data_IF_413097875604
#
_entry.id   IF_413097875604
#
_cell.length_a   1.000
_cell.length_b   1.000
_cell.length_c   1.000
_cell.angle_alpha   90.00
_cell.angle_beta   90.00
_cell.angle_gamma   90.00
#
_symmetry.space_group_name_H-M   'P 1'
#
loop_
_entity.id
_entity.type
_entity.pdbx_description
1 polymer ?
#
# COMPACT_ATOMS: atom_id res chain seq x y z
N UNK A 1 -12.08 22.77 -23.14
CA UNK A 1 -12.57 21.83 -22.56
C UNK A 1 -12.68 21.03 -24.03
N UNK A 2 -12.74 20.80 -25.03
CA UNK A 2 -12.82 20.12 -26.12
C UNK A 2 -11.52 18.89 -26.31
N UNK A 3 -10.46 19.89 -26.47
CA UNK A 3 -9.19 19.00 -26.79
C UNK A 3 -8.40 18.36 -25.49
N UNK A 4 -8.67 18.18 -23.89
CA UNK A 4 -8.47 17.13 -23.37
C UNK A 4 -9.37 15.89 -23.45
N UNK A 5 -10.42 16.12 -24.02
CA UNK A 5 -10.80 14.45 -24.35
C UNK A 5 -10.88 13.65 -25.06
N UNK A 6 -10.31 14.33 -26.11
CA UNK A 6 -9.50 13.66 -27.50
C UNK A 6 -8.16 13.18 -27.12
N UNK A 7 -7.58 13.74 -26.37
CA UNK A 7 -6.22 12.98 -26.18
C UNK A 7 -5.83 11.55 -25.21
N UNK A 8 -6.87 11.66 -24.36
CA UNK A 8 -7.22 10.56 -23.36
C UNK A 8 -7.64 9.83 -24.29
N UNK A 9 -8.55 9.83 -25.56
CA UNK A 9 -9.13 8.59 -26.33
C UNK A 9 -8.34 8.25 -27.05
N UNK A 10 -7.43 9.02 -27.79
CA UNK A 10 -5.78 8.44 -28.61
C UNK A 10 -5.16 8.08 -27.64
N UNK A 11 -4.54 8.28 -26.29
CA UNK A 11 -4.04 7.50 -25.53
C UNK A 11 -4.62 5.91 -24.93
N UNK A 12 -5.75 5.94 -24.70
CA UNK A 12 -6.68 4.19 -25.23
C UNK A 12 -5.82 3.35 -26.16
N UNK A 13 -5.96 4.22 -27.10
CA UNK A 13 -6.28 3.51 -28.56
C UNK A 13 -4.57 2.99 -28.77
N UNK A 14 -3.21 3.83 -28.39
CA UNK A 14 -2.17 3.28 -28.80
C UNK A 14 -1.44 2.24 -27.60
N UNK A 15 -2.23 2.04 -26.69
CA UNK A 15 -2.00 1.56 -25.09
C UNK A 15 -2.75 -0.14 -25.70
N UNK A 16 -3.17 -0.56 -26.76
CA UNK A 16 -3.70 -2.04 -26.91
C UNK A 16 -3.15 -2.50 -27.46
N UNK A 17 -2.29 -1.84 -28.75
CA UNK A 17 -1.24 -2.52 -29.96
C UNK A 17 0.29 -3.56 -29.39
N UNK A 18 0.87 -2.80 -28.87
CA UNK A 18 1.58 -3.49 -28.71
C UNK A 18 1.82 -4.72 -27.27
N UNK A 19 1.76 -4.79 -26.83
CA UNK A 19 1.68 -6.06 -25.37
C UNK A 19 1.52 -7.11 -25.59
N UNK A 20 0.94 -7.62 -26.34
CA UNK A 20 0.63 -9.39 -26.86
C UNK A 20 1.82 -10.11 -26.66
N UNK A 21 2.61 -9.99 -26.42
CA UNK A 21 3.69 -11.10 -26.83
C UNK A 21 4.77 -11.67 -25.46
N UNK A 22 4.27 -11.14 -24.01
CA UNK A 22 5.19 -12.09 -23.58
C UNK A 22 4.67 -11.58 -22.02
N UNK A 23 3.51 -11.12 -21.87
CA UNK A 23 3.03 -10.06 -20.55
C UNK A 23 2.28 -10.90 -19.92
N UNK A 24 2.40 -11.16 -18.19
CA UNK A 24 1.92 -11.52 -17.35
C UNK A 24 0.78 -10.39 -17.20
N UNK A 25 -0.47 -10.78 -17.16
CA UNK A 25 -1.76 -10.10 -17.33
C UNK A 25 -1.97 -9.23 -16.55
N UNK A 26 -0.94 -9.63 -14.76
CA UNK A 26 -1.33 -8.94 -13.65
C UNK A 26 -0.24 -8.25 -13.43
N UNK A 27 0.51 -7.51 -14.03
CA UNK A 27 1.18 -5.91 -14.76
C UNK A 27 -0.02 -4.91 -14.09
N UNK A 28 0.70 -3.80 -13.59
CA UNK A 28 -0.04 -2.68 -13.93
C UNK A 28 -0.12 -2.02 -15.44
N UNK A 29 -1.23 -1.42 -15.78
CA UNK A 29 -1.21 -0.53 -17.46
C UNK A 29 -0.07 0.88 -17.57
N UNK A 30 0.66 0.06 -18.49
CA UNK A 30 1.35 1.41 -19.01
C UNK A 30 0.80 2.49 -19.66
N UNK A 31 1.67 3.18 -18.96
CA UNK A 31 0.96 4.77 -19.36
C UNK A 31 1.94 4.93 -20.26
N UNK A 32 1.57 6.17 -21.42
CA UNK A 32 2.15 6.72 -22.33
C UNK A 32 3.58 7.47 -21.46
N UNK A 33 4.45 7.88 -21.96
CA UNK A 33 5.79 8.85 -21.65
C UNK A 33 5.60 9.85 -21.59
N UNK A 34 4.77 10.35 -22.50
CA UNK A 34 4.29 11.79 -22.44
C UNK A 34 3.42 12.20 -21.49
N UNK A 35 2.33 11.41 -20.60
CA UNK A 35 1.40 11.50 -19.76
C UNK A 35 2.24 11.38 -18.66
N UNK A 36 2.86 10.23 -18.21
CA UNK A 36 3.24 10.72 -17.11
C UNK A 36 4.48 11.62 -16.77
N UNK A 37 5.39 12.20 -17.86
CA UNK A 37 6.26 13.16 -17.71
C UNK A 37 4.98 14.56 -17.76
N UNK A 38 4.01 14.39 -17.95
CA UNK A 38 2.76 15.51 -17.85
C UNK A 38 2.87 15.62 -16.39
N UNK A 39 2.42 14.66 -16.00
CA UNK A 39 1.85 14.34 -14.19
C UNK A 39 2.89 14.61 -13.54
N UNK A 40 4.51 14.44 -13.88
CA UNK A 40 5.28 14.80 -12.94
C UNK A 40 6.11 16.07 -12.91
N UNK A 41 5.35 17.13 -13.96
CA UNK A 41 5.85 18.32 -13.87
C UNK A 41 4.91 19.52 -13.87
N UNK A 42 3.82 19.05 -13.34
CA UNK A 42 2.71 20.20 -12.80
C UNK A 42 2.71 20.03 -11.29
N UNK A 43 2.62 21.51 -10.68
CA UNK A 43 2.46 21.63 -9.06
C UNK A 43 1.52 22.04 -8.70
N UNK A 44 0.24 21.51 -9.09
CA UNK A 44 -1.12 21.53 -8.88
C UNK A 44 -1.72 19.78 -9.52
N UNK A 45 -1.41 18.92 -8.81
CA UNK A 45 -1.67 17.52 -9.37
C UNK A 45 -2.90 16.72 -8.52
N UNK A 46 -3.92 15.74 -8.93
CA UNK A 46 -4.23 15.01 -8.56
C UNK A 46 -4.34 13.90 -9.04
N UNK A 47 -3.78 12.76 -8.48
CA UNK A 47 -3.85 11.70 -9.34
C UNK A 47 -5.50 10.75 -9.58
N UNK A 48 -5.21 10.95 -11.37
CA UNK A 48 -6.03 10.12 -12.01
C UNK A 48 -5.85 9.01 -11.38
N UNK A 49 -6.72 8.11 -10.50
CA UNK A 49 -6.70 6.71 -10.43
C UNK A 49 -7.56 5.96 -11.13
N UNK A 50 -7.76 6.28 -12.51
CA UNK A 50 -8.57 5.64 -13.55
C UNK A 50 -7.53 5.53 -14.57
N UNK A 51 -6.73 5.68 -14.48
CA UNK A 51 -5.58 5.14 -15.24
C UNK A 51 -4.95 3.95 -14.81
N UNK A 52 -5.20 3.32 -13.44
CA UNK A 52 -5.14 2.32 -13.24
C UNK A 52 -5.91 1.14 -13.18
N UNK A 53 -7.04 1.57 -14.42
CA UNK A 53 -8.14 0.43 -14.46
C UNK A 53 -7.63 -0.62 -15.59
N UNK A 54 -7.83 -1.66 -15.27
CA UNK A 54 -7.17 -2.55 -16.20
C UNK A 54 -8.16 -3.82 -16.18
N UNK A 55 -8.85 -4.32 -17.31
CA UNK A 55 -9.37 -5.43 -17.52
C UNK A 55 -8.97 -6.69 -18.07
N UNK A 56 -9.32 -7.68 -17.19
CA UNK A 56 -8.42 -9.01 -17.90
C UNK A 56 -9.31 -9.51 -18.13
N UNK A 57 -9.67 -10.43 -19.25
CA UNK A 57 -10.11 -11.39 -19.63
C UNK A 57 -10.11 -12.51 -19.38
N UNK A 58 -10.50 -13.72 -18.52
CA UNK A 58 -10.37 -15.00 -18.40
C UNK A 58 -11.60 -16.02 -18.71
N UNK A 59 -11.36 -17.21 -18.04
CA UNK A 59 -12.24 -18.46 -17.85
C UNK A 59 -12.62 -18.40 -16.28
N UNK A 60 -13.53 -18.55 -15.89
CA UNK A 60 -14.46 -19.07 -14.65
C UNK A 60 -14.84 -20.66 -14.55
N UNK A 61 -14.55 -21.13 -13.80
CA UNK A 61 -15.79 -22.53 -13.61
C UNK A 61 -16.74 -22.16 -12.89
N UNK A 62 -17.60 -22.26 -13.16
CA UNK A 62 -18.86 -22.45 -12.64
C UNK A 62 -19.55 -23.27 -12.06
N UNK A 63 -19.41 -23.35 -10.51
CA UNK A 63 -19.92 -24.74 -10.07
C UNK A 63 -21.66 -25.25 -9.31
N UNK A 64 -21.79 -25.82 -10.12
CA UNK A 64 -23.11 -26.52 -9.97
C UNK A 64 -23.69 -26.67 -8.47
N UNK A 65 -22.96 -27.61 -7.99
CA UNK A 65 -23.05 -27.54 -6.15
C UNK A 65 -22.47 -27.05 -5.26
N UNK A 66 -22.77 -25.53 -4.82
CA UNK A 66 -21.89 -24.74 -3.97
C UNK A 66 -20.83 -25.44 -2.66
N UNK A 67 -21.09 -26.88 -2.25
CA UNK A 67 -21.11 -27.67 -1.25
C UNK A 67 -19.65 -28.18 -1.96
N UNK A 68 -19.39 -28.19 -3.12
CA UNK A 68 -18.30 -28.74 -3.60
C UNK A 68 -17.31 -27.81 -4.37
N UNK A 69 -17.21 -26.54 -3.72
CA UNK A 69 -16.27 -25.54 -4.11
C UNK A 69 -14.57 -25.67 -3.57
N UNK A 70 -14.97 -26.35 -2.09
CA UNK A 70 -13.73 -26.19 -1.90
C UNK A 70 -12.92 -27.82 -2.16
N UNK A 71 -13.54 -28.55 -2.71
CA UNK A 71 -13.00 -29.72 -3.51
C UNK A 71 -12.61 -29.71 -4.82
N UNK A 72 -13.34 -28.88 -6.13
CA UNK A 72 -13.17 -28.60 -6.99
C UNK A 72 -11.67 -27.82 -7.36
N UNK A 73 -12.19 -26.46 -6.47
CA UNK A 73 -10.25 -25.61 -6.09
C UNK A 73 -9.21 -26.41 -5.71
N UNK A 74 -9.17 -27.60 -4.55
CA UNK A 74 -7.78 -28.15 -4.58
C UNK A 74 -7.74 -29.21 -5.91
N UNK A 75 -8.84 -30.15 -6.74
CA UNK A 75 -8.59 -31.16 -7.76
C UNK A 75 -7.79 -29.66 -9.02
N UNK A 76 -8.29 -28.46 -9.05
CA UNK A 76 -7.95 -27.83 -10.32
C UNK A 76 -6.80 -26.72 -9.52
N UNK A 77 -6.26 -26.78 -8.70
CA UNK A 77 -4.84 -26.36 -7.86
C UNK A 77 -4.36 -27.21 -7.99
N UNK A 78 -4.15 -28.70 -7.97
CA UNK A 78 -3.15 -29.35 -8.85
C UNK A 78 -3.11 -29.71 -10.17
N UNK A 79 -4.01 -29.33 -10.98
CA UNK A 79 -3.79 -29.07 -12.21
C UNK A 79 -3.03 -27.61 -12.94
N UNK A 80 -2.70 -26.36 -12.04
CA UNK A 80 -2.90 -25.42 -12.25
C UNK A 80 -3.16 -24.64 -12.80
N UNK A 81 -4.63 -25.50 -13.06
CA UNK A 81 -5.88 -24.46 -13.82
C UNK A 81 -6.40 -23.15 -13.06
N UNK A 82 -6.57 -23.31 -11.55
CA UNK A 82 -7.29 -22.16 -10.73
C UNK A 82 -5.62 -21.09 -10.85
N UNK A 83 -6.57 -19.81 -10.63
CA UNK A 83 -5.80 -18.75 -10.68
C UNK A 83 -5.23 -18.67 -9.23
N UNK A 84 -3.79 -18.33 -9.71
CA UNK A 84 -2.69 -18.51 -8.51
C UNK A 84 -2.62 -16.67 -8.61
N UNK A 85 -3.05 -15.71 -7.57
CA UNK A 85 -2.47 -14.43 -8.01
C UNK A 85 -3.04 -13.89 -6.44
N UNK A 86 -1.71 -13.00 -6.16
CA UNK A 86 -2.20 -12.42 -4.56
C UNK A 86 -3.11 -11.59 -4.52
N UNK A 87 -3.82 -11.36 -3.30
CA UNK A 87 -4.63 -10.29 -3.35
C UNK A 87 -6.29 -10.36 -4.18
N UNK A 88 -6.25 -11.33 -4.99
CA UNK A 88 -7.66 -11.24 -5.75
C UNK A 88 -8.37 -12.94 -5.25
N UNK A 89 -9.15 -12.54 -4.38
CA UNK A 89 -10.39 -14.11 -4.43
C UNK A 89 -10.52 -14.87 -5.81
N UNK A 90 -10.16 -15.97 -5.52
CA UNK A 90 -10.42 -16.67 -6.84
C UNK A 90 -11.87 -17.07 -6.53
N UNK A 91 -12.62 -17.35 -5.66
CA UNK A 91 -13.97 -17.52 -5.33
C UNK A 91 -14.77 -16.51 -5.80
N UNK A 92 -15.70 -16.38 -6.75
CA UNK A 92 -16.50 -14.79 -7.24
C UNK A 92 -17.64 -15.54 -7.01
N UNK A 93 -18.76 -14.39 -7.06
CA UNK A 93 -20.13 -14.59 -7.53
C UNK A 93 -20.13 -14.99 -9.21
N UNK A 94 -21.11 -15.66 -9.72
CA UNK A 94 -21.23 -16.63 -11.21
C UNK A 94 -21.06 -14.72 -12.04
N UNK A 95 -20.40 -14.74 -13.38
CA UNK A 95 -20.74 -13.42 -14.01
C UNK A 95 -22.19 -12.97 -14.47
N UNK A 96 -23.08 -14.13 -14.37
CA UNK A 96 -24.52 -14.00 -14.46
C UNK A 96 -25.16 -12.88 -13.48
N UNK A 97 -25.67 -12.11 -13.46
CA UNK A 97 -26.05 -11.35 -12.26
C UNK A 97 -27.63 -12.27 -11.69
N UNK A 98 -28.24 -12.89 -12.58
CA UNK A 98 -29.29 -13.54 -12.84
C UNK A 98 -29.25 -14.94 -11.47
N UNK A 99 -28.05 -15.82 -11.91
CA UNK A 99 -27.35 -16.42 -11.20
C UNK A 99 -26.58 -16.14 -10.17
N UNK A 100 -26.10 -14.82 -10.12
CA UNK A 100 -25.17 -14.68 -9.02
C UNK A 100 -26.43 -14.49 -7.95
N UNK A 101 -27.43 -14.11 -7.80
CA UNK A 101 -28.26 -13.18 -7.15
C UNK A 101 -29.35 -14.48 -6.65
N UNK A 102 -29.02 -15.93 -7.08
CA UNK A 102 -29.33 -16.96 -6.18
C UNK A 102 -28.52 -17.75 -5.77
N UNK A 103 -27.13 -17.21 -5.55
CA UNK A 103 -26.11 -17.91 -4.90
C UNK A 103 -25.00 -18.03 -5.78
N UNK A 104 -25.17 -18.46 -7.22
CA UNK A 104 -24.21 -19.13 -7.89
C UNK A 104 -22.98 -18.49 -7.73
N UNK A 105 -21.69 -19.70 -7.77
CA UNK A 105 -20.51 -19.10 -7.77
C UNK A 105 -19.83 -20.24 -8.87
N UNK A 106 -18.16 -19.04 -8.90
CA UNK A 106 -17.26 -19.46 -9.64
C UNK A 106 -16.19 -19.52 -9.54
N UNK A 107 -15.30 -20.59 -9.75
CA UNK A 107 -13.81 -20.16 -9.41
C UNK A 107 -12.82 -19.55 -11.06
N UNK A 108 -12.35 -18.71 -10.65
CA UNK A 108 -11.36 -17.74 -11.57
C UNK A 108 -10.06 -18.97 -11.92
N UNK A 109 -9.87 -19.14 -13.27
CA UNK A 109 -9.28 -19.66 -13.70
C UNK A 109 -7.58 -19.16 -14.77
N UNK A 110 -6.56 -19.62 -14.72
CA UNK A 110 -5.74 -19.47 -15.24
C UNK A 110 -5.60 -18.48 -16.84
N UNK A 111 -5.09 -17.66 -16.71
CA UNK A 111 -5.34 -16.73 -18.48
C UNK A 111 -4.78 -17.68 -19.79
N UNK A 112 -4.07 -19.22 -18.92
CA UNK A 112 -3.98 -20.12 -20.01
C UNK A 112 -5.70 -20.82 -20.78
N UNK A 113 -5.85 -20.98 -19.69
CA UNK A 113 -7.28 -21.75 -19.35
C UNK A 113 -8.24 -20.92 -20.35
N UNK A 114 -8.47 -21.23 -21.76
CA UNK A 114 -9.66 -20.51 -22.50
C UNK A 114 -11.05 -20.97 -22.74
N UNK A 115 -12.24 -21.29 -22.64
CA UNK A 115 -13.04 -21.06 -23.12
C UNK A 115 -13.44 -21.54 -24.37
N UNK A 116 -12.97 -20.66 -25.62
CA UNK A 116 -12.78 -21.28 -26.86
C UNK A 116 -12.25 -22.61 -26.96
N UNK A 117 -11.40 -22.86 -26.54
CA UNK A 117 -9.95 -23.96 -26.65
C UNK A 117 -10.27 -25.18 -26.09
N UNK A 118 -10.38 -26.10 -26.04
CA UNK A 118 -10.77 -27.12 -25.09
C UNK A 118 -9.51 -27.96 -25.10
N UNK A 119 -8.78 -27.68 -25.86
CA UNK A 119 -7.19 -28.26 -25.56
C UNK A 119 -6.45 -27.96 -24.72
N UNK A 120 -6.71 -26.16 -24.25
CA UNK A 120 -6.48 -25.82 -22.97
C UNK A 120 -6.63 -26.62 -21.85
N UNK A 121 -8.05 -27.71 -21.59
CA UNK A 121 -8.50 -27.94 -20.31
C UNK A 121 -7.49 -29.23 -19.74
N UNK A 122 -7.60 -29.46 -19.04
CA UNK A 122 -6.90 -30.98 -17.62
C UNK A 122 -7.98 -32.15 -18.42
N UNK A 123 -7.68 -33.21 -17.72
CA UNK A 123 -8.60 -34.33 -18.00
C UNK A 123 -9.74 -34.22 -16.99
N UNK A 124 -9.30 -33.50 -16.02
CA UNK A 124 -10.19 -33.31 -14.89
C UNK A 124 -10.86 -32.27 -15.19
N UNK A 125 -11.01 -31.34 -15.62
CA UNK A 125 -11.61 -30.08 -16.02
C UNK A 125 -12.50 -30.07 -17.17
N UNK A 126 -12.56 -31.22 -18.39
CA UNK A 126 -13.21 -31.83 -19.68
C UNK A 126 -14.37 -32.96 -18.57
N UNK A 127 -13.91 -33.64 -18.10
CA UNK A 127 -14.15 -34.64 -17.17
C UNK A 127 -15.80 -33.98 -16.31
N UNK A 128 -15.46 -32.62 -15.56
CA UNK A 128 -16.29 -31.92 -14.53
C UNK A 128 -17.25 -31.43 -15.63
N UNK A 129 -16.62 -30.90 -16.90
CA UNK A 129 -17.60 -30.47 -17.74
C UNK A 129 -18.80 -31.45 -18.61
N UNK A 130 -18.38 -32.82 -18.81
CA UNK A 130 -19.26 -33.79 -19.62
C UNK A 130 -19.59 -34.13 -18.37
N UNK A 131 -19.21 -34.18 -16.78
CA UNK A 131 -20.44 -34.74 -15.51
C UNK A 131 -21.58 -33.77 -15.64
N UNK A 132 -21.62 -32.65 -16.23
CA UNK A 132 -21.90 -31.18 -15.55
C UNK A 132 -22.23 -30.90 -14.65
N UNK A 133 -20.73 -31.06 -13.74
CA UNK A 133 -20.49 -30.76 -12.42
C UNK A 133 -19.83 -29.35 -12.70
N UNK A 134 -19.06 -29.06 -13.66
CA UNK A 134 -18.61 -27.54 -13.78
C UNK A 134 -19.70 -26.70 -15.24
N UNK A 135 -19.34 -25.96 -14.99
CA UNK A 135 -19.79 -25.16 -16.20
C UNK A 135 -18.75 -24.25 -16.66
N UNK A 136 -17.96 -23.80 -17.99
CA UNK A 136 -16.95 -23.04 -18.19
C UNK A 136 -17.94 -21.98 -19.36
N UNK A 137 -17.21 -20.80 -18.37
CA UNK A 137 -18.02 -19.55 -18.55
C UNK A 137 -17.23 -18.20 -19.10
N UNK A 138 -17.15 -17.12 -19.86
CA UNK A 138 -16.18 -16.13 -19.60
C UNK A 138 -15.93 -15.54 -18.32
N UNK A 139 -15.38 -14.56 -18.21
CA UNK A 139 -15.04 -13.59 -16.74
C UNK A 139 -14.11 -12.47 -17.02
N UNK A 140 -15.22 -11.21 -17.38
CA UNK A 140 -14.04 -10.06 -16.85
C UNK A 140 -13.87 -9.34 -15.34
N UNK A 141 -11.67 -9.85 -15.32
CA UNK A 141 -11.39 -9.22 -14.29
C UNK A 141 -11.79 -8.16 -14.16
N UNK A 142 -11.57 -7.03 -13.16
CA UNK A 142 -11.37 -5.88 -13.28
C UNK A 142 -10.45 -5.20 -11.91
N UNK A 143 -9.28 -5.43 -12.51
CA UNK A 143 -8.50 -4.51 -11.58
C UNK A 143 -8.08 -3.23 -11.18
N UNK A 144 -8.72 -2.57 -10.36
CA UNK A 144 -8.61 -1.19 -10.36
C UNK A 144 -7.30 -0.67 -9.49
N UNK A 145 -6.91 0.51 -8.78
CA UNK A 145 -5.97 1.11 -8.40
C UNK A 145 -5.88 0.70 -7.05
N UNK A 146 -7.05 0.53 -6.25
CA UNK A 146 -6.89 -0.02 -5.09
C UNK A 146 -6.47 -1.99 -4.92
N UNK A 147 -6.43 -2.20 -5.81
CA UNK A 147 -5.36 -3.65 -6.30
C UNK A 147 -4.03 -3.41 -6.38
N UNK A 148 -3.63 -2.46 -6.93
CA UNK A 148 -1.95 -1.95 -7.41
C UNK A 148 -1.63 -1.34 -5.47
N UNK A 149 -0.28 -2.08 -5.66
CA UNK A 149 0.89 -1.89 -4.55
C UNK A 149 1.01 -0.48 -4.75
N UNK A 150 1.39 0.26 -3.78
CA UNK A 150 2.49 1.33 -3.85
C UNK A 150 3.60 1.28 -4.73
N UNK A 151 3.96 0.21 -4.85
CA UNK A 151 5.72 0.50 -5.86
C UNK A 151 5.28 -0.05 -7.35
N UNK A 152 4.12 -0.71 -7.56
CA UNK A 152 3.16 -1.04 -9.24
C UNK A 152 2.95 0.76 -9.46
N UNK A 153 2.34 1.14 -9.02
CA UNK A 153 1.92 2.90 -9.17
C UNK A 153 2.57 3.85 -9.15
N UNK A 154 3.82 3.53 -8.51
CA UNK A 154 5.49 4.51 -8.34
C UNK A 154 5.81 3.98 -9.87
N UNK A 155 6.10 2.31 -9.84
CA UNK A 155 6.65 2.22 -11.31
C UNK A 155 6.07 2.70 -12.81
N UNK A 156 4.91 2.99 -12.51
CA UNK A 156 4.23 3.31 -13.45
C UNK A 156 4.39 4.92 -13.78
N UNK A 157 4.62 5.60 -13.00
CA UNK A 157 4.46 7.54 -12.62
C UNK A 157 5.86 7.93 -12.63
N UNK A 158 6.74 6.93 -12.17
CA UNK A 158 8.06 7.60 -12.47
C UNK A 158 8.75 7.09 -13.23
N UNK A 159 9.33 7.75 -14.03
CA UNK A 159 10.10 7.20 -15.47
C UNK A 159 11.28 6.14 -14.89
N UNK A 160 11.46 5.03 -15.97
CA UNK A 160 13.01 4.36 -15.30
C UNK A 160 13.86 5.35 -14.95
N UNK A 161 14.23 6.33 -15.80
CA UNK A 161 15.70 6.84 -16.20
C UNK A 161 15.80 7.74 -14.69
N UNK A 162 14.88 8.39 -14.50
CA UNK A 162 14.37 9.02 -12.64
C UNK A 162 14.37 8.54 -11.83
N UNK A 163 15.14 6.90 -12.23
CA UNK A 163 15.17 6.02 -10.74
C UNK A 163 16.42 6.46 -10.11
N UNK A 164 16.26 6.16 -8.48
CA UNK A 164 17.77 6.20 -8.16
C UNK A 164 18.42 4.07 -8.50
N UNK A 165 19.72 4.11 -9.22
CA UNK A 165 20.02 3.15 -9.71
C UNK A 165 20.05 1.82 -8.85
N UNK A 166 20.72 2.22 -6.92
CA UNK A 166 20.81 1.30 -6.11
C UNK A 166 19.40 1.22 -5.39
N UNK A 167 18.72 2.05 -5.31
CA UNK A 167 17.71 1.71 -4.34
C UNK A 167 16.23 2.13 -5.14
N UNK A 168 15.76 1.86 -6.42
CA UNK A 168 14.72 2.15 -6.97
C UNK A 168 14.02 3.36 -6.64
N UNK A 169 12.67 3.00 -6.53
CA UNK A 169 11.45 3.87 -5.85
C UNK A 169 12.02 4.04 -4.67
N UNK A 170 11.57 5.23 -4.05
CA UNK A 170 10.99 6.04 -2.56
C UNK A 170 10.28 4.48 -1.87
N UNK A 171 10.77 3.68 -1.05
CA UNK A 171 9.85 2.86 -0.29
C UNK A 171 9.66 3.18 1.41
N UNK A 172 10.90 4.07 1.60
CA UNK A 172 11.31 3.92 2.92
C UNK A 172 10.62 5.40 3.55
N UNK A 173 9.76 5.19 4.80
CA UNK A 173 9.43 6.31 5.60
C UNK A 173 9.28 5.72 6.99
N UNK A 174 8.96 7.11 7.81
CA UNK A 174 8.94 7.03 9.34
C UNK A 174 7.11 6.95 9.34
N UNK A 175 6.61 6.48 10.84
CA UNK A 175 5.58 7.02 11.10
C UNK A 175 5.14 7.74 12.47
N UNK A 176 4.94 8.76 12.74
CA UNK A 176 4.36 9.32 13.73
C UNK A 176 3.13 9.49 14.35
N UNK A 177 1.83 8.42 14.94
CA UNK A 177 0.53 8.54 14.63
C UNK A 177 0.31 8.38 13.28
N UNK A 178 -0.76 9.00 13.06
CA UNK A 178 -1.03 9.72 11.80
C UNK A 178 -0.21 10.52 10.40
N UNK A 179 0.82 10.47 11.22
CA UNK A 179 2.15 11.61 10.11
C UNK A 179 2.83 10.72 9.27
N UNK A 180 2.90 10.27 8.22
CA UNK A 180 4.29 9.84 7.46
C UNK A 180 5.32 11.01 7.35
N UNK A 181 6.24 10.68 7.51
CA UNK A 181 7.68 11.58 7.28
C UNK A 181 8.30 10.72 6.30
N UNK A 182 8.92 11.77 5.14
CA UNK A 182 9.67 10.98 4.22
C UNK A 182 10.87 11.63 4.10
N UNK A 183 12.00 11.32 3.84
CA UNK A 183 13.15 11.63 3.08
C UNK A 183 13.91 11.94 1.81
N UNK A 184 13.43 12.27 1.53
CA UNK A 184 13.67 12.21 0.12
C UNK A 184 14.61 12.92 -0.98
N UNK A 185 15.74 12.00 -1.65
CA UNK A 185 16.54 12.37 -2.17
C UNK A 185 16.57 13.41 -3.58
N UNK A 186 17.57 14.29 -3.67
CA UNK A 186 17.36 14.85 -4.70
C UNK A 186 16.59 14.86 -6.18
N UNK A 187 17.26 13.45 -6.46
CA UNK A 187 16.46 13.06 -7.78
C UNK A 187 14.74 12.83 -7.56
N UNK A 188 14.08 12.96 -6.42
CA UNK A 188 12.77 12.52 -6.20
C UNK A 188 12.42 13.50 -5.60
N UNK A 189 12.71 14.78 -5.12
CA UNK A 189 12.06 15.83 -5.25
C UNK A 189 11.21 16.54 -6.28
N UNK A 190 11.29 16.84 -7.55
CA UNK A 190 9.88 16.76 -8.25
C UNK A 190 8.94 16.22 -8.09
N UNK A 191 8.64 14.71 -7.95
CA UNK A 191 8.27 14.06 -7.35
C UNK A 191 7.64 13.80 -6.01
N UNK A 192 7.53 14.82 -5.20
CA UNK A 192 7.68 14.68 -3.55
C UNK A 192 5.85 15.03 -3.45
N UNK A 193 5.66 15.81 -4.25
CA UNK A 193 3.93 15.35 -3.87
C UNK A 193 2.68 14.59 -4.27
N UNK A 194 3.17 13.95 -5.57
CA UNK A 194 2.76 12.92 -6.02
C UNK A 194 3.12 11.48 -5.27
N UNK A 195 4.59 11.39 -4.84
CA UNK A 195 4.86 10.66 -3.43
C UNK A 195 4.09 10.75 -2.40
N UNK A 196 4.00 11.76 -1.74
CA UNK A 196 2.62 12.12 -0.90
C UNK A 196 1.37 11.58 -0.71
N UNK A 197 0.64 11.99 -2.08
CA UNK A 197 -0.76 11.44 -2.44
C UNK A 197 -0.67 10.46 -2.55
N UNK A 198 -0.41 9.41 -3.96
CA UNK A 198 -0.22 8.01 -3.30
C UNK A 198 0.17 7.46 -1.92
N UNK A 199 0.83 7.71 -1.28
CA UNK A 199 1.49 7.24 0.31
C UNK A 199 0.45 7.23 0.72
N UNK A 200 -0.92 8.55 1.41
CA UNK A 200 -2.02 9.03 1.61
C UNK A 200 -2.94 7.62 0.92
N UNK A 201 -3.41 7.89 -0.25
CA UNK A 201 -4.04 6.82 -0.80
C UNK A 201 -3.59 5.16 -0.29
N UNK A 202 -2.67 4.58 -0.11
CA UNK A 202 -2.48 3.16 0.20
C UNK A 202 -2.04 2.93 2.01
N UNK A 203 -2.11 4.34 2.22
CA UNK A 203 -1.57 4.09 4.21
C UNK A 203 -3.36 4.44 4.49
N UNK A 204 -4.32 4.08 4.60
CA UNK A 204 -5.02 5.31 4.80
C UNK A 204 -5.58 5.53 6.82
N UNK A 205 -4.02 5.16 7.64
CA UNK A 205 -3.95 5.36 8.62
C UNK A 205 -3.43 7.24 8.69
N UNK A 206 -2.28 7.18 7.15
CA UNK A 206 -1.94 8.25 7.20
C UNK A 206 -2.47 9.48 6.72
N UNK A 207 -2.42 10.81 7.38
CA UNK A 207 -3.01 11.77 6.92
C UNK A 207 -2.91 12.93 6.41
N UNK A 208 -1.16 12.93 7.11
CA UNK A 208 -0.76 13.88 6.69
C UNK A 208 0.92 13.77 6.37
N UNK A 209 1.45 13.84 5.46
CA UNK A 209 2.72 13.55 4.98
C UNK A 209 3.90 14.83 5.25
N UNK A 210 4.87 14.93 5.31
CA UNK A 210 5.62 15.37 5.60
C UNK A 210 7.40 15.43 4.51
N UNK A 211 7.86 16.21 4.07
CA UNK A 211 9.43 15.99 4.36
C UNK A 211 10.07 16.98 5.04
N UNK A 212 11.23 16.19 5.09
CA UNK A 212 12.13 16.96 5.92
C UNK A 212 13.37 17.59 5.17
N UNK A 213 13.23 19.17 5.16
CA UNK A 213 14.27 20.06 4.54
C UNK A 213 15.37 20.61 4.99
N UNK A 214 15.69 20.48 6.21
CA UNK A 214 17.08 20.30 6.68
C UNK A 214 17.45 19.44 8.13
N UNK A 215 18.72 19.15 8.20
CA UNK A 215 19.26 18.03 9.50
C UNK A 215 19.16 18.03 10.85
N UNK A 216 19.07 17.18 11.44
CA UNK A 216 18.47 16.77 13.20
C UNK A 216 19.77 18.27 13.45
N UNK A 217 18.94 19.41 14.14
CA UNK A 217 19.96 20.19 15.32
C UNK A 217 20.63 21.22 14.37
N UNK A 218 20.80 21.46 13.27
CA UNK A 218 21.03 22.26 12.44
C UNK A 218 20.96 23.76 12.54
N UNK A 219 19.23 24.04 13.13
CA UNK A 219 18.91 25.32 13.37
C UNK A 219 17.77 24.92 14.95
N UNK A 220 17.77 24.93 15.80
CA UNK A 220 17.18 24.86 16.93
C UNK A 220 17.79 23.55 17.92
N UNK A 221 17.88 24.64 18.93
CA UNK A 221 18.56 23.47 20.24
C UNK A 221 18.06 22.63 20.57
N UNK A 222 16.47 22.48 20.26
CA UNK A 222 15.52 21.55 20.98
C UNK A 222 15.66 20.26 19.59
N UNK A 223 16.52 20.26 18.67
CA UNK A 223 16.70 18.95 18.21
C UNK A 223 15.03 19.10 16.59
N UNK A 224 14.47 20.17 16.51
CA UNK A 224 13.71 20.36 15.66
C UNK A 224 14.36 20.16 14.70
N UNK A 225 13.60 19.58 13.20
CA UNK A 225 13.50 19.47 11.78
C UNK A 225 12.85 21.04 11.10
N UNK A 226 13.25 21.84 10.49
CA UNK A 226 12.57 22.19 8.83
C UNK A 226 11.50 21.03 8.39
N UNK A 227 10.75 21.57 8.74
CA UNK A 227 9.51 19.77 7.42
C UNK A 227 8.72 21.33 6.19
N UNK A 228 8.69 20.36 5.11
CA UNK A 228 7.23 20.70 4.59
C UNK A 228 6.15 19.68 4.78
N UNK A 229 4.64 20.32 4.77
CA UNK A 229 3.65 19.70 4.08
C UNK A 229 3.54 19.33 2.72
N UNK A 230 3.67 18.33 2.29
CA UNK A 230 3.65 17.55 0.84
C UNK A 230 2.24 17.14 0.72
N UNK A 231 1.78 16.08 1.44
CA UNK A 231 0.21 16.13 1.05
C UNK A 231 -0.43 16.00 2.34
N UNK A 232 -2.13 16.16 2.45
CA UNK A 232 -2.88 16.19 3.61
C UNK A 232 -3.09 17.57 4.74
N UNK A 233 -4.11 17.51 5.65
CA UNK A 233 -3.95 19.03 6.61
C UNK A 233 -2.81 19.47 7.30
N UNK A 234 -2.48 20.26 7.45
CA UNK A 234 -1.63 20.57 8.06
C UNK A 234 -2.10 20.00 10.16
N UNK A 235 -1.89 18.74 10.10
CA UNK A 235 -1.68 18.41 11.40
C UNK A 235 -0.69 17.52 11.88
N UNK A 236 0.20 17.85 12.99
CA UNK A 236 1.53 17.26 13.37
C UNK A 236 1.18 17.27 14.99
N UNK A 237 -0.09 16.87 15.24
CA UNK A 237 -0.70 16.25 17.01
C UNK A 237 -0.70 15.11 16.47
N UNK A 238 0.28 14.19 17.06
CA UNK A 238 -0.10 12.78 16.88
C UNK A 238 -0.38 12.19 18.07
N UNK A 239 -1.06 11.22 17.72
CA UNK A 239 -1.59 10.28 19.19
C UNK A 239 -0.65 8.78 18.70
N UNK A 240 0.34 8.45 19.31
CA UNK A 240 1.08 6.82 19.04
C UNK A 240 0.84 6.29 20.90
N UNK A 241 0.96 4.68 20.25
CA UNK A 241 1.13 4.23 21.46
C UNK A 241 2.09 2.95 22.03
N UNK A 242 3.02 2.88 22.79
CA UNK A 242 4.18 2.41 22.96
C UNK A 242 4.13 2.05 24.43
N UNK A 243 4.46 0.79 24.30
CA UNK A 243 4.71 0.00 26.15
C UNK A 243 3.61 0.22 26.77
N UNK A 244 1.96 -0.28 26.26
CA UNK A 244 0.95 0.76 26.60
C UNK A 244 0.48 1.87 26.86
N UNK A 245 1.21 2.57 26.81
CA UNK A 245 0.92 3.96 27.06
C UNK A 245 0.65 4.94 26.16
N UNK A 246 0.16 5.52 25.98
CA UNK A 246 -0.75 6.49 24.79
C UNK A 246 0.09 8.03 24.89
N UNK A 247 0.74 8.45 23.72
CA UNK A 247 1.70 9.24 23.62
C UNK A 247 0.81 10.64 22.84
N UNK A 248 0.57 12.02 23.20
CA UNK A 248 -0.35 13.17 22.61
C UNK A 248 0.79 13.79 22.84
N UNK A 249 1.10 14.52 21.41
CA UNK A 249 2.61 16.03 21.22
C UNK A 249 2.28 16.27 19.96
N UNK A 250 2.36 17.82 19.89
CA UNK A 250 2.95 18.14 18.60
C UNK A 250 4.56 17.56 17.95
N UNK A 251 4.42 17.00 16.98
CA UNK A 251 5.29 16.37 15.91
C UNK A 251 6.40 17.46 15.52
N UNK A 252 6.15 18.59 15.49
CA UNK A 252 6.74 19.54 15.18
C UNK A 252 7.96 20.07 16.02
N UNK A 253 7.50 19.90 17.42
CA UNK A 253 8.33 20.57 18.57
C UNK A 253 8.97 20.02 19.41
N UNK A 254 8.77 18.32 19.33
CA UNK A 254 9.72 17.53 19.64
C UNK A 254 9.71 16.38 19.17
N UNK A 255 11.10 16.29 19.06
CA UNK A 255 11.73 15.03 18.57
C UNK A 255 10.95 13.19 19.45
N UNK A 256 10.36 12.77 17.67
CA UNK A 256 10.13 11.48 18.04
C UNK A 256 10.88 10.41 17.04
N UNK A 257 10.67 9.04 17.30
CA UNK A 257 11.33 7.70 16.09
C UNK A 257 10.80 6.79 17.12
N UNK A 258 10.07 6.56 16.18
CA UNK A 258 8.98 5.40 16.26
C UNK A 258 9.99 3.60 16.34
N UNK A 259 11.15 4.05 15.81
CA UNK A 259 12.21 2.77 15.17
C UNK A 259 12.87 2.37 16.52
N UNK A 260 12.90 3.55 17.63
CA UNK A 260 13.85 3.15 18.50
C UNK A 260 12.91 2.47 19.57
N UNK A 261 11.21 1.93 19.42
CA UNK A 261 10.45 1.24 20.75
C UNK A 261 11.38 0.48 21.21
N UNK A 262 11.90 -0.89 20.91
CA UNK A 262 12.68 -1.74 20.61
C UNK A 262 13.56 -1.26 21.69
N UNK A 263 14.44 -0.28 21.87
CA UNK A 263 15.58 -0.21 22.09
C UNK A 263 15.06 0.42 24.02
N UNK A 264 13.96 1.10 23.76
CA UNK A 264 12.97 1.64 24.91
C UNK A 264 12.53 0.68 25.76
N UNK A 265 11.63 -0.71 25.01
CA UNK A 265 11.27 -1.76 25.88
C UNK A 265 12.57 -2.42 26.86
N UNK A 266 13.73 -2.73 25.57
CA UNK A 266 14.67 -3.41 26.67
C UNK A 266 15.36 -2.72 27.55
N UNK A 267 15.42 -1.16 27.54
CA UNK A 267 16.09 -0.34 28.92
C UNK A 267 14.90 -0.17 29.98
N UNK A 268 13.84 -0.53 29.67
CA UNK A 268 12.64 -0.03 30.66
C UNK A 268 12.78 -1.72 31.29
N UNK A 269 13.10 -2.66 30.76
CA UNK A 269 12.58 -4.60 31.31
C UNK A 269 14.02 -4.98 32.11
N UNK A 270 15.43 -3.83 31.98
CA UNK A 270 16.06 -3.96 32.12
C UNK A 270 15.96 -3.14 34.18
N UNK A 271 15.20 -2.69 34.17
CA UNK A 271 15.09 -1.45 36.02
C UNK A 271 14.98 -2.70 37.13
N UNK A 272 15.37 -2.54 37.82
CA UNK A 272 14.51 -3.57 39.14
C UNK A 272 14.30 -2.53 40.11
N UNK A 273 13.34 -3.43 40.79
CA UNK A 273 12.95 -2.59 41.76
C UNK A 273 13.31 -1.68 42.90
N UNK A 274 13.22 -0.52 43.19
CA UNK A 274 13.80 0.49 44.20
C UNK A 274 15.09 1.09 43.64
N UNK A 275 15.29 1.16 42.50
CA UNK A 275 16.19 1.74 41.47
C UNK A 275 15.60 3.48 41.34
N UNK A 276 16.75 3.97 41.22
CA UNK A 276 16.46 5.75 41.23
C UNK A 276 17.26 5.73 39.60
N UNK A 277 16.16 6.29 38.18
CA UNK A 277 16.65 6.41 37.30
C UNK A 277 16.17 7.67 36.93
N UNK A 278 17.45 7.92 36.16
CA UNK A 278 17.35 10.02 35.84
C UNK A 278 17.44 9.82 33.86
N UNK A 279 16.82 10.05 33.37
CA UNK A 279 16.45 10.46 32.00
C UNK A 279 16.53 12.39 32.01
N UNK A 280 17.82 11.98 31.75
CA UNK A 280 18.55 13.43 31.53
C UNK A 280 18.18 14.24 30.08
N UNK A 281 17.51 13.35 29.10
CA UNK A 281 17.10 13.92 27.84
C UNK A 281 15.32 13.31 27.13
N UNK A 282 14.60 13.22 28.46
CA UNK A 282 13.37 12.43 28.47
C UNK A 282 12.58 13.00 27.09
N UNK A 283 12.34 14.19 26.80
CA UNK A 283 11.73 14.91 25.86
C UNK A 283 10.25 14.82 26.45
N UNK A 284 9.49 14.04 25.52
CA UNK A 284 7.87 13.11 26.20
C UNK A 284 7.98 12.26 27.39
N UNK A 285 8.76 11.91 27.36
CA UNK A 285 9.32 10.19 28.75
C UNK A 285 9.07 8.89 27.98
N UNK A 286 9.39 8.63 26.93
CA UNK A 286 9.18 7.16 26.35
C UNK A 286 9.82 6.15 27.54
N UNK A 287 10.88 6.50 28.28
CA UNK A 287 11.31 5.95 29.14
C UNK A 287 10.43 5.68 30.32
N UNK A 288 10.73 7.38 30.66
CA UNK A 288 9.55 7.19 31.80
C UNK A 288 8.66 7.15 32.33
N UNK A 289 7.63 7.08 31.54
CA UNK A 289 6.42 7.22 31.78
C UNK A 289 5.69 5.52 31.66
N UNK A 290 6.15 4.60 30.95
CA UNK A 290 6.15 3.57 30.59
C UNK A 290 6.96 2.90 31.87
N UNK A 291 7.76 2.66 32.69
CA UNK A 291 8.49 2.45 33.76
C UNK A 291 8.05 3.18 34.73
N UNK A 292 6.99 4.26 34.92
CA UNK A 292 6.29 4.34 35.84
C UNK A 292 4.91 3.24 36.24
N UNK A 293 4.24 2.90 34.82
CA UNK A 293 3.24 2.05 35.23
C UNK A 293 3.37 0.85 35.25
N UNK A 294 4.96 -0.01 35.08
CA UNK A 294 5.26 -1.28 35.67
C UNK A 294 4.44 -1.79 37.16
N UNK A 295 3.55 -3.00 36.70
CA UNK A 295 3.48 -3.43 38.40
C UNK A 295 4.18 -2.79 39.82
N UNK A 296 5.04 -2.31 39.97
CA UNK A 296 6.07 -2.27 41.11
C UNK A 296 6.82 -0.93 41.20
N UNK A 297 5.96 0.26 41.68
CA UNK A 297 6.02 1.78 41.35
C UNK A 297 7.85 1.94 41.08
N UNK A 298 8.30 2.60 40.31
CA UNK A 298 10.05 2.42 39.82
C UNK A 298 10.27 3.93 39.62
N UNK A 299 9.77 4.81 39.89
CA UNK A 299 10.27 5.96 39.50
C UNK A 299 10.01 7.23 40.86
N UNK A 300 11.11 8.17 40.79
CA UNK A 300 10.75 9.50 41.87
C UNK A 300 11.03 10.38 40.92
N UNK A 301 9.95 11.02 40.54
CA UNK A 301 9.90 12.10 38.97
C UNK A 301 11.24 13.58 39.59
N UNK A 302 12.24 13.31 39.45
CA UNK A 302 13.06 14.62 39.54
C UNK A 302 12.23 15.51 37.58
N UNK A 303 11.82 16.47 38.07
CA UNK A 303 12.15 17.41 36.80
C UNK A 303 12.98 18.29 36.96
N UNK A 304 13.91 17.95 36.45
CA UNK A 304 14.78 18.81 35.80
C UNK A 304 14.18 19.75 34.55
N UNK A 305 13.58 21.13 34.56
CA UNK A 305 12.69 21.81 34.31
C UNK A 305 13.59 21.84 32.95
N UNK A 306 12.85 21.45 32.02
CA UNK A 306 12.85 22.01 30.36
C UNK A 306 11.81 22.04 29.77
N UNK A 307 10.55 21.51 30.27
CA UNK A 307 9.20 22.35 29.93
C UNK A 307 9.01 23.89 30.21
N UNK A 308 9.56 24.11 28.76
CA UNK A 308 8.36 25.50 28.55
C UNK A 308 7.15 25.63 28.48
N UNK A 309 6.39 26.51 29.16
CA UNK A 309 5.29 26.69 28.59
C UNK A 309 4.56 26.82 26.92
#
# INVERSE_FOLDING_TARGET
MAKLSTANTVAKKLATEEDQTTMNPFRPPTISRSVAVSFAASSSFALDRSLFSKKVNLAAASIADNKKIAEWRRALQKTREVLIVERIQVVRPHPDGSLAARGAKCLLLDPKVKVAVPETWSAALRSAIESNELGLVPFELTLDYDYWLYEDVMDVLIPPEKRDIHDGIPQGFNIAGHVAHLNLRETYRPYKKLIAEVLIDKNPHIKTVINKTGDVGTESEFRTFGYEVLAGPHDLNVELRENDCVFRFDYSKVYWNSKLHGEHTRLIDMFQPGEVVCDVMAGIGPFAIPAEKQPTPYMKHLKMANTLS
#
